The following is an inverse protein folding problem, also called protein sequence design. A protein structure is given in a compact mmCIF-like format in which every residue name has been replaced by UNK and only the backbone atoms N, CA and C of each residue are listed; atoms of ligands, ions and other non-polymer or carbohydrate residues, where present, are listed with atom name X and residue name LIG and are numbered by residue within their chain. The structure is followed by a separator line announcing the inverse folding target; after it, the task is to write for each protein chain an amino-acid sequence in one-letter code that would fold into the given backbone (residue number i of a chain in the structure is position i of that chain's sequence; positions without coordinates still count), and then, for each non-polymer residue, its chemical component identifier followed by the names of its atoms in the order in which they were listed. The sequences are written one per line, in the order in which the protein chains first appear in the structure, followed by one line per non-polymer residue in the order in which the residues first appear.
data_IF_377505265674
#
_entry.id   IF_377505265674
#
_cell.length_a   1.000
_cell.length_b   1.000
_cell.length_c   1.000
_cell.angle_alpha   90.00
_cell.angle_beta   90.00
_cell.angle_gamma   90.00
#
_symmetry.space_group_name_H-M   'P 1'
#
loop_
_entity.id
_entity.type
_entity.pdbx_description
1 polymer ?
#
# COMPACT_ATOMS: atom_id res chain seq x y z
N UNK A 1 -18.45 7.10 1.55
CA UNK A 1 -17.66 6.35 0.71
C UNK A 1 -16.97 5.37 1.55
N UNK A 2 -16.71 4.03 0.91
CA UNK A 2 -16.28 3.46 1.77
C UNK A 2 -14.75 2.71 0.61
N UNK A 3 -13.93 2.74 1.55
CA UNK A 3 -12.33 2.59 0.54
C UNK A 3 -11.89 1.29 1.51
N UNK A 4 -11.33 -0.02 0.48
CA UNK A 4 -10.70 -0.89 0.56
C UNK A 4 -9.12 -0.42 -0.08
N UNK A 5 -8.21 -0.49 1.00
CA UNK A 5 -6.87 -0.36 0.68
C UNK A 5 -6.32 -1.74 0.64
N UNK A 6 -5.65 -2.24 -0.69
CA UNK A 6 -4.92 -3.40 -0.06
C UNK A 6 -3.32 -3.40 -0.70
N UNK A 7 -2.75 -4.21 -0.10
CA UNK A 7 -1.33 -4.45 -0.07
C UNK A 7 -0.92 -5.31 -1.08
N UNK A 8 0.09 -4.91 -2.38
CA UNK A 8 0.40 -5.99 -3.44
C UNK A 8 0.95 -6.96 -2.78
N UNK A 9 0.62 -8.56 -3.55
CA UNK A 9 1.13 -9.74 -2.93
C UNK A 9 2.85 -9.81 -2.72
N UNK A 10 3.17 -10.85 -1.81
CA UNK A 10 4.83 -11.28 -1.77
C UNK A 10 5.18 -11.62 -3.22
N UNK A 11 6.26 -10.81 -3.25
CA UNK A 11 6.83 -10.73 -4.19
C UNK A 11 8.33 -11.21 -4.07
N UNK A 12 9.30 -11.58 -5.07
CA UNK A 12 10.99 -11.88 -4.76
C UNK A 12 11.55 -11.03 -4.38
N UNK A 13 11.31 -9.74 -4.37
CA UNK A 13 12.38 -8.81 -3.54
C UNK A 13 11.99 -9.11 -2.46
N UNK A 14 10.99 -8.87 -1.99
CA UNK A 14 10.10 -9.68 -0.46
C UNK A 14 10.63 -10.33 0.16
N UNK A 15 10.92 -11.74 0.01
CA UNK A 15 11.48 -12.82 0.06
C UNK A 15 12.83 -12.84 0.17
N UNK A 16 13.43 -12.35 -0.43
CA UNK A 16 14.98 -11.92 -0.51
C UNK A 16 15.60 -10.67 0.16
N UNK A 17 14.36 -9.98 1.24
CA UNK A 17 14.57 -8.95 1.76
C UNK A 17 15.30 -7.72 1.45
N UNK A 18 14.92 -7.28 0.02
CA UNK A 18 15.54 -5.99 -0.51
C UNK A 18 14.10 -5.04 -0.46
N UNK A 19 14.81 -3.72 -0.48
CA UNK A 19 14.29 -2.56 -0.71
C UNK A 19 13.43 -2.52 -2.46
N UNK A 20 12.16 -2.20 -2.55
CA UNK A 20 11.51 -2.11 -3.62
C UNK A 20 10.90 -0.56 -3.47
N UNK A 21 11.33 0.00 -4.04
CA UNK A 21 10.47 1.10 -4.53
C UNK A 21 9.95 1.65 -5.19
N UNK A 22 9.46 2.89 -5.81
CA UNK A 22 8.66 3.53 -6.62
C UNK A 22 9.43 2.61 -8.52
N UNK A 23 11.01 2.48 -8.19
CA UNK A 23 11.79 2.43 -9.49
C UNK A 23 11.58 0.55 -9.63
N UNK A 24 11.95 -0.09 -8.55
CA UNK A 24 12.15 -1.70 -8.70
C UNK A 24 11.03 -2.41 -8.91
N UNK A 25 10.91 -3.78 -9.50
CA UNK A 25 9.55 -4.13 -9.14
C UNK A 25 10.77 -5.75 -9.45
N UNK A 26 9.49 -6.87 -8.78
CA UNK A 26 9.84 -7.74 -8.67
C UNK A 26 8.60 -8.59 -8.98
N UNK A 27 8.45 -10.02 -9.64
CA UNK A 27 7.75 -11.02 -9.89
C UNK A 27 6.96 -11.49 -8.55
N UNK A 28 5.48 -11.47 -8.40
CA UNK A 28 4.86 -12.16 -7.18
C UNK A 28 5.60 -13.83 -7.61
N UNK A 29 5.36 -14.03 -6.04
CA UNK A 29 5.62 -15.45 -5.38
C UNK A 29 4.40 -16.51 -5.65
N UNK A 30 4.42 -17.62 -6.65
CA UNK A 30 3.83 -18.37 -6.74
C UNK A 30 2.45 -18.50 -5.58
N UNK A 31 3.22 -18.89 -4.23
CA UNK A 31 2.52 -18.84 -3.33
C UNK A 31 1.55 -17.40 -2.78
N UNK A 32 2.27 -16.36 -3.10
CA UNK A 32 1.55 -15.06 -2.98
C UNK A 32 0.23 -15.32 -4.15
N UNK A 33 0.20 -15.61 -5.27
CA UNK A 33 -0.82 -15.36 -6.38
C UNK A 33 -1.88 -16.06 -5.86
N UNK A 34 -1.73 -17.64 -4.57
CA UNK A 34 -2.85 -18.05 -4.26
C UNK A 34 -3.62 -17.61 -3.26
N UNK A 35 -3.04 -16.93 -2.17
CA UNK A 35 -3.23 -15.71 -1.30
C UNK A 35 -4.13 -14.79 -1.72
N UNK A 36 -3.94 -14.16 -2.66
CA UNK A 36 -4.69 -13.29 -3.38
C UNK A 36 -6.10 -13.70 -3.94
N UNK A 37 -5.90 -15.03 -4.73
CA UNK A 37 -7.09 -15.71 -5.32
C UNK A 37 -8.24 -15.83 -3.68
N UNK A 38 -7.52 -16.16 -2.96
CA UNK A 38 -8.24 -16.29 -1.70
C UNK A 38 -8.97 -14.91 -0.91
N UNK A 39 -7.98 -14.05 -1.35
CA UNK A 39 -8.67 -12.49 -0.92
C UNK A 39 -9.45 -12.10 -1.62
N UNK A 40 -9.35 -12.21 -3.00
CA UNK A 40 -10.04 -12.17 -4.41
C UNK A 40 -11.39 -12.68 -4.10
N UNK A 41 -11.25 -14.16 -3.27
CA UNK A 41 -12.48 -15.09 -3.41
C UNK A 41 -13.57 -14.03 -1.86
N UNK A 42 -13.05 -13.77 -0.64
CA UNK A 42 -13.49 -12.99 0.61
C UNK A 42 -13.82 -11.76 -0.35
N UNK A 43 -13.80 -10.81 -1.06
CA UNK A 43 -14.16 -10.08 -1.77
C UNK A 43 -15.08 -9.95 -2.61
N UNK A 44 -15.42 -11.79 -3.06
CA UNK A 44 -15.95 -11.49 -4.26
C UNK A 44 -17.41 -11.12 -4.60
N UNK A 45 -18.38 -11.26 -3.41
CA UNK A 45 -19.63 -10.65 -3.73
C UNK A 45 -19.43 -9.10 -2.82
N UNK A 46 -18.69 -8.78 -2.97
CA UNK A 46 -18.39 -7.11 -3.04
C UNK A 46 -18.53 -6.44 -4.51
N UNK A 47 -19.66 -5.61 -4.67
CA UNK A 47 -19.35 -4.78 -5.79
C UNK A 47 -18.56 -3.29 -5.83
N UNK A 48 -17.63 -3.02 -6.03
CA UNK A 48 -17.06 -2.06 -6.20
C UNK A 48 -17.11 -0.89 -7.11
N UNK A 49 -17.73 0.19 -6.98
CA UNK A 49 -18.13 1.33 -7.78
C UNK A 49 -16.73 1.50 -8.89
N UNK A 50 -15.68 1.61 -8.21
CA UNK A 50 -13.96 1.62 -9.17
C UNK A 50 -12.92 0.86 -8.01
N UNK A 51 -11.82 0.44 -9.04
CA UNK A 51 -10.61 -0.24 -8.56
C UNK A 51 -9.78 0.48 -9.28
N UNK A 52 -8.49 1.24 -8.54
CA UNK A 52 -7.50 1.77 -8.57
C UNK A 52 -6.71 1.38 -8.35
N UNK A 53 -5.08 1.02 -8.99
CA UNK A 53 -4.10 0.18 -8.54
C UNK A 53 -2.63 1.36 -8.99
N UNK A 54 -1.81 0.91 -8.13
CA UNK A 54 -0.74 1.83 -8.99
C UNK A 54 -0.04 1.11 -10.01
N UNK A 55 0.64 1.85 -10.71
CA UNK A 55 0.81 0.95 -12.29
C UNK A 55 1.69 0.41 -11.86
N UNK A 56 2.94 0.04 -10.86
CA UNK A 56 3.64 -1.16 -10.57
C UNK A 56 2.83 -2.67 -10.88
N UNK A 57 3.80 -3.07 -11.88
CA UNK A 57 3.54 -4.41 -12.48
C UNK A 57 3.17 -5.43 -10.93
N UNK A 58 3.11 -5.13 -10.12
CA UNK A 58 3.09 -6.50 -8.65
C UNK A 58 1.91 -5.94 -8.12
N UNK A 59 1.35 -4.68 -8.35
CA UNK A 59 0.36 -4.10 -7.59
C UNK A 59 -1.18 -4.27 -8.50
N UNK A 60 -0.59 -3.99 -10.14
CA UNK A 60 -1.81 -4.15 -11.08
C UNK A 60 -1.95 -5.99 -10.97
N UNK A 61 -1.12 -6.73 -10.89
CA UNK A 61 -1.07 -8.05 -11.03
C UNK A 61 -2.25 -8.56 -10.13
N UNK A 62 -2.30 -7.60 -8.82
CA UNK A 62 -2.76 -8.25 -7.36
C UNK A 62 -4.29 -6.97 -7.26
N UNK A 63 -4.52 -6.81 -8.40
CA UNK A 63 -5.34 -5.99 -8.35
C UNK A 63 -6.30 -6.63 -9.47
N UNK A 64 -5.91 -6.97 -10.35
CA UNK A 64 -6.39 -8.13 -11.26
C UNK A 64 -6.96 -9.24 -11.04
N UNK A 65 -5.89 -10.20 -10.14
CA UNK A 65 -6.60 -11.02 -9.83
C UNK A 65 -7.34 -11.46 -8.94
N UNK A 66 -7.49 -10.26 -7.76
CA UNK A 66 -8.91 -9.88 -7.39
C UNK A 66 -9.90 -9.92 -8.13
N UNK A 67 -10.13 -9.35 -9.17
CA UNK A 67 -11.12 -8.97 -10.09
C UNK A 67 -11.41 -9.75 -10.63
N UNK A 68 -10.19 -10.83 -11.10
CA UNK A 68 -10.63 -12.31 -11.82
C UNK A 68 -11.66 -13.00 -10.98
N UNK A 69 -11.98 -12.67 -9.45
CA UNK A 69 -12.58 -14.05 -8.63
C UNK A 69 -14.04 -13.01 -7.99
N UNK A 70 -14.06 -11.32 -8.52
CA UNK A 70 -15.25 -10.92 -8.18
C UNK A 70 -16.53 -11.15 -9.43
N UNK A 71 -17.64 -11.36 -8.69
CA UNK A 71 -19.11 -11.59 -9.06
C UNK A 71 -19.17 -10.20 -10.12
N UNK A 72 -18.55 -8.94 -9.32
CA UNK A 72 -18.74 -7.97 -10.71
C UNK A 72 -17.53 -7.14 -11.14
N UNK A 73 -16.92 -7.87 -11.80
CA UNK A 73 -15.14 -7.54 -12.27
C UNK A 73 -15.76 -6.30 -13.32
N UNK A 74 -14.92 -5.29 -12.92
CA UNK A 74 -14.31 -3.96 -13.69
C UNK A 74 -13.13 -3.82 -13.80
N UNK A 75 -12.74 -2.69 -14.95
CA UNK A 75 -11.64 -2.36 -15.06
C UNK A 75 -10.49 -1.87 -13.95
N UNK A 76 -9.45 -2.02 -14.15
CA UNK A 76 -8.45 -1.72 -13.25
C UNK A 76 -8.32 -0.61 -13.96
N UNK A 77 -8.12 0.62 -13.28
CA UNK A 77 -7.45 2.03 -13.40
C UNK A 77 -5.88 2.23 -13.04
N UNK A 78 -4.83 2.68 -14.02
CA UNK A 78 -4.08 2.82 -13.29
C UNK A 78 -3.50 4.33 -12.76
N UNK A 79 -3.14 4.37 -11.51
CA UNK A 79 -2.63 5.45 -10.79
C UNK A 79 -1.19 5.99 -10.48
N UNK A 80 -0.21 6.51 -11.03
CA UNK A 80 0.69 6.55 -10.68
C UNK A 80 0.94 7.33 -9.59
N UNK A 81 0.06 8.07 -8.73
CA UNK A 81 0.04 8.56 -7.50
C UNK A 81 -0.07 7.46 -6.10
N UNK A 82 0.18 6.29 -6.65
CA UNK A 82 -0.22 5.54 -5.92
C UNK A 82 1.12 4.07 -5.93
N UNK A 83 2.25 4.64 -6.68
CA UNK A 83 3.44 4.27 -6.59
C UNK A 83 3.98 4.01 -4.88
N UNK A 84 4.62 3.03 -5.01
CA UNK A 84 5.48 3.10 -3.64
C UNK A 84 6.41 4.45 -3.53
N UNK A 85 7.05 4.57 -2.08
CA UNK A 85 8.03 5.45 -1.87
C UNK A 85 8.96 4.86 -2.81
N UNK A 86 9.38 6.02 -3.20
CA UNK A 86 10.80 6.72 -4.14
C UNK A 86 11.80 6.22 -3.12
N UNK A 87 13.00 5.07 -3.21
CA UNK A 87 13.34 5.08 -2.13
C UNK A 87 14.90 5.55 -2.58
N UNK A 88 15.39 6.15 -3.80
CA UNK A 88 16.63 6.12 -4.49
C UNK A 88 17.53 5.28 -4.58
N UNK A 89 18.62 5.32 -3.87
CA UNK A 89 19.72 4.53 -3.62
C UNK A 89 19.41 3.51 -3.05
N UNK A 90 18.96 3.14 -2.00
CA UNK A 90 17.85 2.11 -1.67
C UNK A 90 17.45 1.03 -2.10
N UNK A 91 16.94 0.99 -3.33
CA UNK A 91 16.10 0.15 -4.27
C UNK A 91 16.95 -0.87 -4.78
N UNK A 92 16.10 -2.20 -4.75
CA UNK A 92 17.32 -3.49 -5.03
C UNK A 92 18.23 -3.47 -3.46
N UNK A 93 18.67 -2.62 -2.84
CA UNK A 93 19.87 -3.35 -1.66
C UNK A 93 18.70 -4.22 -0.75
N UNK A 94 19.86 -5.38 0.01
CA UNK A 94 19.49 -6.15 1.03
C UNK A 94 19.34 -4.67 2.50
N UNK A 95 17.90 -5.25 3.14
CA UNK A 95 17.86 -4.56 4.27
C UNK A 95 18.31 -4.17 5.41
N UNK A 96 19.21 -5.99 5.37
CA UNK A 96 20.28 -6.15 6.27
C UNK A 96 21.44 -5.68 6.07
N UNK A 97 22.25 -5.66 4.88
CA UNK A 97 23.22 -4.91 4.44
C UNK A 97 23.01 -2.99 5.12
N UNK A 98 21.80 -2.66 4.37
CA UNK A 98 21.80 -1.13 4.98
C UNK A 98 21.69 -1.23 6.08
N UNK A 99 20.74 -1.89 7.03
CA UNK A 99 20.60 -1.65 8.56
C UNK A 99 22.24 -1.99 9.17
N UNK A 100 23.12 -2.59 8.70
CA UNK A 100 24.32 -2.49 9.48
C UNK A 100 25.26 -1.48 8.91
N UNK A 101 24.54 -0.66 7.92
CA UNK A 101 25.88 0.30 7.22
C UNK A 101 25.14 1.70 8.11
N UNK A 102 23.41 1.28 8.11
CA UNK A 102 22.80 2.82 8.94
C UNK A 102 21.79 2.82 9.13
N UNK A 103 22.39 2.26 10.97
CA UNK A 103 21.21 1.56 11.60
C UNK A 103 20.44 2.56 12.11
N UNK A 104 20.73 3.81 12.81
CA UNK A 104 20.09 4.64 12.99
C UNK A 104 18.48 5.43 11.93
N UNK A 105 19.22 5.26 10.49
CA UNK A 105 18.32 5.76 9.57
C UNK A 105 17.33 4.89 9.24
N UNK A 106 17.57 3.34 9.51
CA UNK A 106 16.74 2.36 9.32
C UNK A 106 15.72 1.82 10.56
N UNK A 107 15.95 2.53 11.77
CA UNK A 107 15.19 2.37 12.92
C UNK A 107 14.67 3.86 12.69
N UNK A 108 14.89 5.04 12.30
CA UNK A 108 14.12 5.88 11.81
C UNK A 108 12.75 5.18 10.72
N UNK A 109 13.41 4.73 10.01
CA UNK A 109 12.05 4.43 8.66
C UNK A 109 11.54 3.34 8.84
N UNK A 110 12.27 2.09 10.24
CA UNK A 110 11.33 1.29 10.62
C UNK A 110 9.70 1.83 11.74
N UNK A 111 10.47 2.79 12.76
CA UNK A 111 9.77 3.44 14.08
C UNK A 111 9.23 4.82 13.78
N UNK A 112 9.93 5.76 13.56
CA UNK A 112 9.68 7.52 13.57
C UNK A 112 10.47 8.08 11.76
N UNK A 113 8.97 7.94 10.98
CA UNK A 113 9.87 8.21 10.08
C UNK A 113 10.08 9.99 9.73
N UNK A 114 9.71 10.78 11.07
CA UNK A 114 9.44 11.80 11.35
C UNK A 114 11.55 12.35 11.15
N UNK A 115 12.35 11.21 11.88
CA UNK A 115 13.55 11.18 11.83
C UNK A 115 14.30 10.93 10.72
N UNK A 116 13.30 10.09 9.55
CA UNK A 116 14.07 9.59 8.70
C UNK A 116 14.69 10.63 7.59
N UNK A 117 16.00 10.61 7.58
CA UNK A 117 16.79 11.46 6.38
C UNK A 117 16.81 10.89 4.98
N UNK A 118 16.04 11.21 4.38
CA UNK A 118 15.14 10.66 3.12
C UNK A 118 16.71 11.41 2.01
N UNK A 119 17.02 12.49 2.11
CA UNK A 119 18.23 13.22 1.31
C UNK A 119 19.67 12.43 1.21
N UNK A 120 20.00 11.61 2.27
CA UNK A 120 21.13 10.35 2.71
C UNK A 120 20.91 9.50 0.97
N UNK A 121 20.01 9.22 0.53
CA UNK A 121 19.67 8.16 -0.33
C UNK A 121 18.81 8.69 -1.40
N UNK A 122 19.03 10.22 -1.72
CA UNK A 122 18.25 10.60 -2.84
C UNK A 122 16.47 9.87 -3.15
N UNK A 123 16.00 9.55 -1.98
CA UNK A 123 14.26 8.91 -1.77
C UNK A 123 13.51 10.37 -1.51
N UNK A 124 12.11 10.10 -2.23
CA UNK A 124 11.30 10.85 -1.90
C UNK A 124 11.34 11.36 -0.43
N UNK A 125 10.89 12.28 0.21
CA UNK A 125 9.76 12.60 1.42
C UNK A 125 8.97 11.82 1.78
N UNK A 126 9.25 12.08 2.85
CA UNK A 126 7.56 11.66 3.50
C UNK A 126 6.27 12.54 2.97
N UNK A 127 6.84 13.71 2.97
CA UNK A 127 5.32 14.55 2.91
C UNK A 127 4.87 14.52 0.99
N UNK A 128 6.37 14.42 0.26
CA UNK A 128 5.69 14.14 -0.93
C UNK A 128 5.14 13.12 -1.17
N UNK A 129 5.58 12.30 -0.71
CA UNK A 129 5.01 10.22 -0.86
C UNK A 129 3.34 10.31 -0.11
N UNK A 130 3.23 10.80 1.07
CA UNK A 130 2.20 10.91 1.72
C UNK A 130 0.87 12.00 0.67
N UNK A 131 1.56 12.95 0.77
CA UNK A 131 0.36 13.94 -0.48
C UNK A 131 0.19 13.48 -1.47
N UNK A 132 0.57 13.10 -2.51
CA UNK A 132 0.10 12.35 -3.63
C UNK A 132 -0.65 11.04 -3.36
N UNK A 133 -0.70 10.73 -2.90
CA UNK A 133 -1.64 9.29 -2.48
C UNK A 133 -3.06 10.31 -1.39
N UNK A 134 -2.82 10.91 -0.71
CA UNK A 134 -4.25 11.53 0.09
C UNK A 134 -4.69 12.32 -0.88
N UNK A 135 -3.88 13.22 -1.89
CA UNK A 135 -4.34 14.20 -2.53
C UNK A 135 -5.24 13.36 -4.08
N UNK A 136 -5.10 11.81 -4.33
CA UNK A 136 -5.69 10.91 -5.02
C UNK A 136 -6.78 10.92 -4.23
N UNK A 137 -6.97 10.37 -3.08
CA UNK A 137 -7.89 9.60 -2.61
C UNK A 137 -9.62 10.79 -2.18
N UNK A 138 -8.71 12.33 -1.87
CA UNK A 138 -9.06 13.04 -1.66
C UNK A 138 -10.03 13.52 -3.12
N UNK A 139 -9.41 13.25 -3.99
CA UNK A 139 -9.95 13.78 -5.60
C UNK A 139 -11.14 12.90 -5.91
N UNK A 140 -11.46 12.09 -5.22
CA UNK A 140 -12.80 10.97 -4.91
C UNK A 140 -13.83 11.70 -4.76
N UNK A 141 -13.93 12.76 -3.79
CA UNK A 141 -14.70 13.43 -3.53
C UNK A 141 -15.65 13.96 -4.94
N UNK A 142 -17.13 13.82 -4.24
CA UNK A 142 -18.02 14.21 -5.70
C UNK A 142 -18.22 13.00 -6.75
N UNK A 143 -17.33 12.01 -6.31
CA UNK A 143 -17.78 11.07 -7.36
C UNK A 143 -18.97 9.78 -7.25
N UNK A 144 -19.98 9.30 -7.83
CA UNK A 144 -20.50 8.75 -7.52
C UNK A 144 -20.20 7.04 -7.23
N UNK A 145 -19.15 7.30 -6.85
CA UNK A 145 -19.11 5.72 -5.67
C UNK A 145 -19.43 5.47 -4.34
N UNK A 146 -19.58 4.56 -4.20
CA UNK A 146 -20.27 4.31 -2.56
C UNK A 146 -18.93 3.43 -1.81
N UNK A 147 -18.57 1.98 -2.66
CA UNK A 147 -17.47 1.41 -2.58
C UNK A 147 -16.14 1.58 -3.50
N UNK A 148 -14.99 1.42 -3.05
CA UNK A 148 -14.18 1.88 -3.97
C UNK A 148 -12.78 0.69 -3.81
N UNK A 149 -11.98 0.18 -4.06
CA UNK A 149 -10.96 -0.46 -4.14
C UNK A 149 -9.46 -0.09 -4.56
N UNK A 150 -8.54 0.07 -3.71
CA UNK A 150 -7.03 0.76 -3.81
C UNK A 150 -6.20 -0.29 -3.35
N UNK A 151 -5.40 -0.30 -4.74
CA UNK A 151 -4.23 -1.46 -4.19
C UNK A 151 -2.73 -1.00 -4.78
N UNK A 152 -2.06 -0.89 -3.70
CA UNK A 152 -0.54 0.28 -3.38
C UNK A 152 0.32 -0.55 -2.69
N UNK A 153 0.98 0.12 -1.85
CA UNK A 153 2.58 -1.13 -1.12
C UNK A 153 2.39 -0.62 0.19
N UNK A 154 3.20 -0.80 0.83
CA UNK A 154 3.60 -1.27 2.03
C UNK A 154 3.91 0.13 3.06
N UNK A 155 4.95 0.72 2.42
CA UNK A 155 5.38 1.99 2.93
C UNK A 155 4.25 3.13 3.06
N UNK A 156 4.42 3.21 1.87
CA UNK A 156 3.26 4.62 1.16
C UNK A 156 1.92 4.62 1.88
N UNK A 157 1.16 3.19 1.71
CA UNK A 157 -0.36 3.00 2.05
C UNK A 157 -0.36 3.00 3.95
N UNK A 158 0.66 2.52 4.08
CA UNK A 158 1.28 2.55 5.91
C UNK A 158 0.74 4.07 6.50
N UNK A 159 1.80 4.58 5.52
CA UNK A 159 2.31 6.56 5.94
C UNK A 159 0.69 7.24 5.16
N UNK A 160 0.57 6.74 4.51
CA UNK A 160 -0.87 8.12 3.67
C UNK A 160 -2.38 7.56 4.40
N UNK A 161 -2.36 6.29 4.50
CA UNK A 161 -3.68 5.83 5.42
C UNK A 161 -4.04 6.49 6.75
N UNK A 162 -2.66 6.25 7.15
CA UNK A 162 -2.72 7.20 8.74
C UNK A 162 -2.33 8.17 8.91
N UNK A 163 -1.91 9.08 8.06
CA UNK A 163 -2.40 10.61 7.47
C UNK A 163 -3.70 10.99 7.54
N UNK A 164 -4.18 10.32 6.23
CA UNK A 164 -5.82 10.80 6.29
C UNK A 164 -6.26 10.16 7.64
N UNK A 165 -5.58 9.14 8.75
CA UNK A 165 -6.54 9.13 9.77
C UNK A 165 -6.33 10.35 10.88
N UNK A 166 -5.16 11.03 10.63
CA UNK A 166 -4.65 12.69 11.15
C UNK A 166 -3.85 11.85 12.62
N UNK A 167 -3.15 11.21 12.14
CA UNK A 167 -1.64 10.20 12.87
C UNK A 167 -0.43 11.68 12.18
N UNK A 168 0.57 11.59 13.13
CA UNK A 168 1.33 13.00 13.16
C UNK A 168 2.74 12.23 12.21
N UNK A 169 3.32 12.85 12.03
CA UNK A 169 4.69 11.79 11.12
C UNK A 169 5.42 11.23 12.13
N UNK A 170 5.95 11.13 13.43
CA UNK A 170 6.36 10.34 14.04
C UNK A 170 5.41 8.78 15.11
N UNK A 171 4.26 8.88 14.17
CA UNK A 171 2.96 8.18 15.09
C UNK A 171 2.97 6.80 13.65
N UNK A 172 3.51 7.28 12.50
CA UNK A 172 2.83 6.64 11.27
C UNK A 172 3.23 4.91 11.21
N UNK A 173 3.99 4.91 11.80
CA UNK A 173 5.05 3.44 11.97
C UNK A 173 4.52 2.83 13.00
N UNK A 174 3.99 3.55 14.12
CA UNK A 174 3.30 2.88 15.70
C UNK A 174 2.75 1.60 14.89
N UNK A 175 2.99 0.71 15.53
CA UNK A 175 2.52 -0.77 15.16
C UNK A 175 2.41 -1.76 13.97
N UNK A 176 3.40 -1.41 13.37
CA UNK A 176 4.39 -1.60 11.95
C UNK A 176 3.16 -1.72 10.91
N UNK A 177 3.82 -2.04 9.65
CA UNK A 177 3.24 -1.55 8.78
C UNK A 177 2.40 -2.38 8.03
N UNK A 178 1.81 -2.30 6.90
CA UNK A 178 0.62 -3.43 6.44
C UNK A 178 1.29 -4.63 5.77
N UNK A 179 0.74 -5.88 5.71
CA UNK A 179 1.33 -7.53 5.49
C UNK A 179 0.43 -7.13 4.21
N UNK A 180 1.35 -8.43 3.50
CA UNK A 180 1.30 -7.72 1.77
C UNK A 180 -0.23 -8.52 1.59
N UNK A 181 -0.84 -8.37 0.91
CA UNK A 181 -1.81 -8.68 0.33
C UNK A 181 -2.90 -8.88 1.32
N UNK A 182 -3.27 -7.79 2.93
CA UNK A 182 -3.73 -7.27 3.56
C UNK A 182 -4.87 -6.35 3.36
N UNK A 183 -6.19 -5.84 3.71
CA UNK A 183 -6.95 -5.31 3.80
C UNK A 183 -7.26 -4.07 4.82
N UNK A 184 -7.37 -3.10 4.50
CA UNK A 184 -7.58 -2.45 5.36
C UNK A 184 -8.61 -1.39 4.81
N UNK A 185 -9.83 -0.99 5.88
CA UNK A 185 -10.70 -0.51 5.33
C UNK A 185 -10.82 1.04 6.22
N UNK A 186 -11.41 2.22 5.30
CA UNK A 186 -11.91 3.13 6.18
C UNK A 186 -12.79 3.86 4.87
N UNK A 187 -13.82 4.71 6.27
CA UNK A 187 -14.89 5.27 5.38
C UNK A 187 -14.73 6.85 6.24
N UNK A 188 -15.49 7.68 4.89
CA UNK A 188 -15.43 8.76 4.91
C UNK A 188 -16.87 9.51 4.04
N UNK A 189 -17.37 10.21 4.47
CA UNK A 189 -18.61 11.43 4.26
C UNK A 189 -18.38 12.71 3.42
N UNK A 190 -17.35 12.96 4.09
CA UNK A 190 -16.64 14.55 3.58
C UNK A 190 -15.62 14.75 3.03
N UNK A 191 -14.55 13.08 3.02
CA UNK A 191 -12.61 13.31 2.77
C UNK A 191 -12.00 14.58 3.55
N UNK A 192 -12.53 14.80 4.77
CA UNK A 192 -11.87 15.32 5.36
C UNK A 192 -11.42 14.62 6.93
N UNK A 193 -12.88 14.05 7.24
CA UNK A 193 -12.53 12.90 8.24
C UNK A 193 -12.52 11.51 7.93
N UNK A 194 -11.72 10.45 8.26
CA UNK A 194 -11.57 9.38 7.74
C UNK A 194 -11.49 8.53 9.13
N UNK A 195 -12.83 7.35 8.89
CA UNK A 195 -12.65 6.57 9.75
C UNK A 195 -12.38 5.00 9.71
N UNK A 196 -11.56 4.26 10.35
CA UNK A 196 -10.95 3.15 10.41
C UNK A 196 -11.93 1.93 10.89
N UNK A 197 -12.38 1.22 9.99
CA UNK A 197 -13.22 0.12 9.93
C UNK A 197 -12.45 -1.00 10.45
N UNK A 198 -11.43 -1.47 9.66
CA UNK A 198 -10.59 -2.43 9.78
C UNK A 198 -8.98 -2.51 8.86
N UNK A 199 -7.90 -2.75 10.01
CA UNK A 199 -6.37 -2.46 10.17
C UNK A 199 -5.62 -3.97 9.72
N UNK A 200 -5.36 -3.66 8.50
CA UNK A 200 -4.16 -4.94 7.78
C UNK A 200 -4.61 -6.57 8.31
N UNK A 201 -6.02 -6.38 8.03
CA UNK A 201 -6.48 -7.84 8.18
C UNK A 201 -6.08 -8.77 6.97
N UNK A 202 -6.04 -10.03 7.21
CA UNK A 202 -5.49 -11.09 6.60
C UNK A 202 -6.48 -12.37 6.70
N UNK A 203 -7.34 -12.35 7.72
CA UNK A 203 -8.08 -13.38 8.39
C UNK A 203 -8.45 -14.41 7.58
N UNK A 204 -8.33 -13.65 6.17
CA UNK A 204 -9.23 -14.79 4.93
C UNK A 204 -8.19 -15.87 5.23
N UNK A 205 -6.62 -15.77 5.03
CA UNK A 205 -5.58 -16.66 5.12
C UNK A 205 -5.88 -17.65 6.19
N UNK A 206 -6.17 -17.52 6.86
CA UNK A 206 -6.22 -18.46 8.45
C UNK A 206 -7.52 -19.98 7.68
N UNK A 207 -7.09 -20.86 7.77
CA UNK A 207 -8.02 -22.30 6.94
C UNK A 207 -8.58 -22.60 8.64
#
# INVERSE_FOLDING_TARGET
MKLYFVRHGRTKWNEEGRFQGANGDSPLLPSSIQQIKKLGHALSSIRFDAVFSSDLKRAVDTAQLIMDQNQFPIHVEEIPDLREWSLGQLEGCKIDTIRSKYPQEMEAFRHDLSQFHHDLFDAESLSDTTKRTCDFVKSLKGKKYDTVLIVGHGANLTASIRTLLGYKPKELRKNGGLTNASVTILTTDDFEHFNLLQWNDTSYLED
#
